data_IF_313049738099
#
_entry.id   IF_313049738099
#
_cell.length_a   1.000
_cell.length_b   1.000
_cell.length_c   1.000
_cell.angle_alpha   90.00
_cell.angle_beta   90.00
_cell.angle_gamma   90.00
#
_symmetry.space_group_name_H-M   'P 1'
#
loop_
_entity.id
_entity.type
_entity.pdbx_description
1 polymer ?
#
# COMPACT_ATOMS: atom_id res chain seq x y z
N UNK A 1 36.47 -4.87 9.16
CA UNK A 1 35.04 -5.83 7.95
C UNK A 1 35.95 -5.13 6.71
N UNK A 2 35.65 -5.70 5.50
CA UNK A 2 36.45 -5.15 4.36
C UNK A 2 34.73 -6.14 2.98
N UNK A 3 34.05 -5.07 2.39
CA UNK A 3 33.76 -5.89 1.50
C UNK A 3 33.94 -4.60 -0.04
N UNK A 4 33.91 -5.94 -0.97
CA UNK A 4 33.84 -5.25 -2.47
C UNK A 4 32.03 -5.66 -3.12
N UNK A 5 31.63 -4.61 -3.43
CA UNK A 5 30.20 -4.48 -3.89
C UNK A 5 30.02 -4.28 -5.39
N UNK A 6 29.33 -5.15 -6.55
CA UNK A 6 29.62 -4.82 -7.05
C UNK A 6 28.26 -2.96 -7.72
N UNK A 7 28.72 -2.18 -7.93
CA UNK A 7 27.82 -0.63 -8.16
C UNK A 7 26.41 -1.70 -8.38
N UNK A 8 25.99 -2.03 -9.29
CA UNK A 8 24.84 -2.05 -10.22
C UNK A 8 24.18 -2.99 -8.60
N UNK A 9 24.32 -4.18 -8.45
CA UNK A 9 23.78 -5.19 -7.55
C UNK A 9 23.64 -4.10 -5.98
N UNK A 10 24.50 -3.62 -5.41
CA UNK A 10 24.31 -2.33 -4.51
C UNK A 10 23.21 -1.59 -4.62
N UNK A 11 23.34 -0.67 -5.85
CA UNK A 11 22.33 0.16 -6.11
C UNK A 11 20.84 -0.35 -6.46
N UNK A 12 20.56 -1.64 -6.55
CA UNK A 12 19.34 -2.43 -6.84
C UNK A 12 18.73 -2.97 -5.23
N UNK A 13 19.84 -3.12 -4.43
CA UNK A 13 19.51 -3.81 -3.25
C UNK A 13 18.97 -2.22 -2.44
N UNK A 14 20.11 -1.29 -2.60
CA UNK A 14 19.49 -0.25 -1.43
C UNK A 14 18.10 0.68 -1.62
N UNK A 15 17.73 0.29 -2.60
CA UNK A 15 16.14 1.17 -2.61
C UNK A 15 15.25 0.41 -2.18
N UNK A 16 15.00 -0.79 -2.79
CA UNK A 16 13.87 -1.65 -1.46
C UNK A 16 14.56 -1.61 0.39
N UNK A 17 15.73 -1.68 0.09
CA UNK A 17 15.80 -1.27 1.80
C UNK A 17 15.38 -0.39 2.72
N UNK A 18 15.64 1.12 1.49
CA UNK A 18 15.11 2.43 2.11
C UNK A 18 13.23 2.27 3.02
N UNK A 19 12.40 1.04 2.24
CA UNK A 19 11.39 0.82 2.32
C UNK A 19 11.04 0.38 4.23
N UNK A 20 12.58 -0.27 5.17
CA UNK A 20 12.36 -0.78 6.35
C UNK A 20 12.87 0.50 7.04
N UNK A 21 13.32 1.65 6.97
CA UNK A 21 14.12 2.53 7.33
C UNK A 21 13.19 3.70 7.94
N UNK A 22 13.20 3.95 9.71
CA UNK A 22 12.64 5.31 10.10
C UNK A 22 12.96 6.16 9.60
N UNK A 23 11.42 6.78 9.63
CA UNK A 23 11.34 8.32 9.51
C UNK A 23 11.72 8.88 10.62
N UNK A 24 11.40 8.78 11.80
CA UNK A 24 11.53 9.15 12.93
C UNK A 24 12.75 9.40 13.61
N UNK A 25 13.21 10.18 14.02
CA UNK A 25 14.63 10.27 15.24
C UNK A 25 14.19 8.85 16.70
N UNK A 26 14.09 8.46 16.75
CA UNK A 26 14.12 7.62 18.10
C UNK A 26 14.80 7.03 18.28
N UNK A 27 15.63 6.07 17.47
CA UNK A 27 16.83 5.69 17.81
C UNK A 27 18.09 5.61 16.47
N UNK A 28 18.93 6.05 16.60
CA UNK A 28 19.66 6.29 15.21
C UNK A 28 20.12 5.05 14.76
N UNK A 29 20.26 3.92 15.50
CA UNK A 29 20.15 2.22 14.95
C UNK A 29 19.05 2.33 13.68
N UNK A 30 17.65 2.31 14.08
CA UNK A 30 16.75 2.17 13.03
C UNK A 30 16.71 3.67 11.67
N UNK A 31 17.65 4.10 11.93
CA UNK A 31 17.65 4.73 10.76
C UNK A 31 19.04 4.63 9.09
N UNK A 32 19.46 3.29 9.68
CA UNK A 32 21.05 2.76 9.28
C UNK A 32 20.34 1.37 8.42
N UNK A 33 21.51 1.19 7.74
CA UNK A 33 21.40 -0.40 7.88
C UNK A 33 22.29 -1.28 8.37
N UNK A 34 22.11 -2.18 8.60
CA UNK A 34 22.64 -3.51 9.20
C UNK A 34 23.26 -3.87 8.09
N UNK A 35 24.81 -4.07 7.98
CA UNK A 35 25.14 -4.84 6.99
C UNK A 35 26.10 -6.14 7.81
N UNK A 36 25.69 -7.37 7.35
CA UNK A 36 26.12 -8.61 7.75
C UNK A 36 26.97 -9.04 6.94
N UNK A 37 28.19 -9.06 6.69
CA UNK A 37 29.84 -9.98 6.27
C UNK A 37 29.86 -11.52 6.28
N UNK A 38 29.15 -12.36 5.28
CA UNK A 38 30.20 -13.40 5.69
C UNK A 38 31.22 -14.16 4.41
N UNK A 39 32.19 -14.86 4.55
CA UNK A 39 33.05 -15.76 3.44
C UNK A 39 31.90 -16.53 3.13
N UNK A 40 32.42 -16.65 1.74
CA UNK A 40 33.32 -15.83 1.00
C UNK A 40 32.59 -14.79 0.53
N UNK A 41 31.53 -14.63 0.10
CA UNK A 41 31.01 -14.01 -0.58
C UNK A 41 29.12 -13.66 -0.17
N UNK A 42 28.91 -13.71 1.10
CA UNK A 42 27.43 -13.17 1.14
C UNK A 42 27.57 -12.49 2.19
N UNK A 43 26.77 -11.17 1.32
CA UNK A 43 26.45 -10.17 2.42
C UNK A 43 24.85 -9.82 2.58
N UNK A 44 24.53 -9.85 4.05
CA UNK A 44 23.10 -9.74 4.64
C UNK A 44 22.76 -7.79 5.14
N UNK A 45 21.90 -7.19 4.27
CA UNK A 45 21.63 -6.06 4.72
C UNK A 45 20.00 -5.93 4.89
N UNK A 46 19.84 -5.25 6.47
CA UNK A 46 18.22 -5.11 6.83
C UNK A 46 18.47 -3.54 7.58
N UNK A 47 17.12 -3.54 7.27
CA UNK A 47 16.96 -2.19 7.60
C UNK A 47 15.42 -2.77 8.46
N UNK A 48 15.17 -2.03 9.64
CA UNK A 48 13.89 -2.15 10.98
C UNK A 48 13.82 -1.10 11.58
N UNK A 49 12.14 -0.60 11.33
CA UNK A 49 11.91 0.39 12.17
C UNK A 49 11.06 0.29 13.66
N UNK A 50 11.81 -1.35 14.05
CA UNK A 50 10.81 -1.68 14.89
C UNK A 50 9.33 -2.27 14.97
N UNK A 51 8.35 -1.63 13.48
CA UNK A 51 7.53 -1.56 13.17
C UNK A 51 7.38 -2.97 11.81
N UNK A 52 8.18 -2.64 11.11
CA UNK A 52 8.37 -3.26 9.87
C UNK A 52 10.03 -2.85 9.70
N UNK A 53 9.99 -3.88 8.40
CA UNK A 53 11.27 -3.95 7.78
C UNK A 53 11.73 -4.48 7.30
N UNK A 54 13.17 -4.59 5.80
CA UNK A 54 13.17 -5.37 5.00
C UNK A 54 14.46 -6.00 5.24
N UNK A 55 14.37 -6.60 4.40
CA UNK A 55 16.15 -7.97 3.99
C UNK A 55 16.49 -8.40 3.05
N UNK A 56 17.74 -8.15 2.73
CA UNK A 56 18.22 -8.40 1.85
C UNK A 56 19.48 -9.03 1.72
N UNK A 57 19.43 -10.12 0.78
CA UNK A 57 21.00 -11.18 0.25
C UNK A 57 21.04 -10.99 -0.81
N UNK A 58 22.55 -10.21 -1.15
CA UNK A 58 23.38 -10.25 -1.96
C UNK A 58 24.65 -10.61 -2.06
N UNK A 59 25.23 -10.72 -3.46
CA UNK A 59 26.42 -11.39 -3.60
C UNK A 59 27.36 -10.49 -3.22
N UNK A 60 28.63 -10.23 -2.40
CA UNK A 60 29.72 -9.41 -2.85
C UNK A 60 30.48 -9.71 -2.52
N UNK A 61 32.00 -9.45 -3.24
CA UNK A 61 33.13 -10.09 -2.30
C UNK A 61 33.74 -9.91 -1.30
N UNK A 62 33.79 -10.62 -0.11
CA UNK A 62 33.51 -10.67 1.43
C UNK A 62 35.38 -10.68 1.41
N UNK A 63 36.34 -9.57 2.17
CA UNK A 63 37.71 -9.94 2.54
C UNK A 63 38.06 -10.11 3.39
N UNK A 64 36.78 -9.05 4.63
CA UNK A 64 36.91 -9.21 5.47
C UNK A 64 35.74 -9.64 6.76
N UNK A 65 35.20 -10.93 6.83
CA UNK A 65 33.76 -11.25 7.47
C UNK A 65 33.92 -9.80 8.77
N UNK A 66 32.55 -9.83 9.14
CA UNK A 66 32.14 -8.68 10.26
C UNK A 66 30.39 -8.06 10.05
N UNK A 67 30.23 -7.10 10.76
CA UNK A 67 28.76 -6.32 10.64
C UNK A 67 28.93 -4.96 11.22
N UNK A 68 27.88 -4.29 10.86
CA UNK A 68 28.09 -2.67 11.49
C UNK A 68 26.66 -2.02 10.95
N UNK A 69 26.78 -1.08 11.14
CA UNK A 69 25.45 -0.56 10.93
C UNK A 69 25.76 1.25 9.58
N UNK A 70 25.13 1.42 8.78
CA UNK A 70 25.66 2.35 8.57
C UNK A 70 24.15 3.26 7.91
N UNK A 71 24.19 4.83 8.29
CA UNK A 71 23.52 5.69 7.74
C UNK A 71 22.91 5.45 6.33
N UNK A 72 21.63 5.14 5.94
CA UNK A 72 20.73 4.52 5.13
C UNK A 72 20.91 5.60 3.98
N UNK A 73 20.32 6.61 4.35
CA UNK A 73 20.51 7.72 3.52
C UNK A 73 21.87 7.95 3.27
N UNK A 74 22.74 8.02 4.21
CA UNK A 74 24.20 8.79 3.32
C UNK A 74 24.85 7.72 2.63
N UNK A 75 24.54 6.09 2.52
CA UNK A 75 25.15 5.44 2.19
C UNK A 75 24.05 4.92 0.98
N UNK A 76 22.86 5.39 0.93
CA UNK A 76 22.32 5.33 -0.38
C UNK A 76 22.48 6.18 -1.43
N UNK A 77 22.75 7.19 -0.86
CA UNK A 77 23.23 8.93 -1.92
C UNK A 77 24.70 8.41 -2.41
N UNK A 78 26.21 8.43 -1.56
CA UNK A 78 26.97 7.96 -1.61
C UNK A 78 27.04 6.79 -3.02
N UNK A 79 26.76 5.71 -2.89
CA UNK A 79 26.70 4.28 -3.35
C UNK A 79 26.16 4.99 -5.06
N UNK A 80 25.08 6.24 -4.79
CA UNK A 80 24.47 6.41 -6.70
C UNK A 80 25.43 6.99 -7.47
N UNK A 81 25.91 7.87 -6.58
CA UNK A 81 26.91 9.14 -7.02
C UNK A 81 28.27 8.65 -7.56
N UNK A 82 28.69 7.16 -7.15
CA UNK A 82 30.17 6.88 -7.44
C UNK A 82 30.55 6.26 -8.68
N UNK A 83 31.38 6.85 -9.63
CA UNK A 83 31.72 6.79 -11.11
C UNK A 83 31.91 5.11 -11.33
N UNK A 84 32.81 4.08 -10.38
CA UNK A 84 33.51 3.13 -10.24
C UNK A 84 32.25 2.05 -10.49
N UNK A 85 32.85 1.02 -11.27
CA UNK A 85 31.96 -0.22 -10.77
C UNK A 85 32.39 -1.15 -9.95
N UNK A 86 32.97 -0.60 -9.13
CA UNK A 86 33.15 -1.29 -7.80
C UNK A 86 33.35 -0.81 -6.77
N UNK A 87 32.46 -0.83 -5.33
CA UNK A 87 32.49 0.17 -4.54
C UNK A 87 32.90 -1.09 -3.14
N UNK A 88 34.16 -0.56 -2.67
CA UNK A 88 34.82 -0.77 -1.64
C UNK A 88 34.58 -0.38 -0.14
N UNK A 89 33.75 -1.31 0.53
CA UNK A 89 33.13 -0.68 1.83
C UNK A 89 34.68 -1.04 2.52
N UNK A 90 35.23 -0.38 4.07
CA UNK A 90 35.46 -0.91 4.69
C UNK A 90 35.40 -0.17 6.39
N UNK A 91 35.49 -1.02 7.03
CA UNK A 91 35.15 -0.30 8.44
C UNK A 91 35.87 -0.80 9.56
N UNK A 92 36.62 0.00 10.18
CA UNK A 92 37.61 -0.26 11.25
C UNK A 92 37.18 -0.73 12.70
N UNK A 93 37.99 -0.41 13.55
CA UNK A 93 37.86 -0.81 14.93
C UNK A 93 37.49 0.11 16.00
N UNK A 94 37.29 1.78 15.12
CA UNK A 94 36.79 2.41 15.69
C UNK A 94 35.68 3.06 15.12
N UNK A 95 34.63 2.31 14.15
CA UNK A 95 33.46 2.32 13.32
C UNK A 95 33.40 3.61 12.44
N UNK A 96 34.81 4.07 11.99
CA UNK A 96 34.68 4.62 10.60
C UNK A 96 34.46 3.78 9.49
N UNK A 97 33.92 4.08 8.93
CA UNK A 97 33.55 3.50 7.78
C UNK A 97 34.02 4.12 6.27
N UNK A 98 34.93 3.56 4.86
CA UNK A 98 35.19 4.60 4.35
C UNK A 98 34.82 3.66 2.70
N UNK A 99 33.83 4.25 2.66
CA UNK A 99 33.72 3.93 0.94
C UNK A 99 34.52 4.86 -0.22
N UNK A 100 34.88 3.53 -1.18
CA UNK A 100 36.15 4.10 -2.31
C UNK A 100 35.10 3.19 -3.18
N UNK A 101 35.38 4.47 -4.78
CA UNK A 101 35.43 3.85 -5.95
C UNK A 101 35.63 5.03 -6.53
N UNK A 102 36.82 4.13 -7.53
CA UNK A 102 37.58 4.57 -8.34
C UNK A 102 38.68 5.60 -7.73
N UNK A 103 38.20 7.05 -8.18
CA UNK A 103 39.36 7.99 -7.26
C UNK A 103 38.62 8.73 -6.06
N UNK A 104 37.29 8.17 -5.84
CA UNK A 104 36.30 8.79 -4.72
C UNK A 104 36.76 7.98 -3.76
N UNK A 105 36.22 8.90 -2.54
CA UNK A 105 36.51 8.25 -1.34
C UNK A 105 35.97 9.26 -0.09
N UNK A 106 34.85 8.60 0.40
CA UNK A 106 33.76 9.08 1.38
C UNK A 106 34.18 8.60 2.71
N UNK A 107 33.79 9.48 3.83
CA UNK A 107 33.96 8.39 4.98
C UNK A 107 32.70 9.10 5.84
N UNK A 108 32.24 8.15 6.90
CA UNK A 108 31.40 8.54 7.79
C UNK A 108 31.54 7.34 9.12
N UNK A 109 30.20 8.21 10.19
CA UNK A 109 30.68 7.07 11.20
C UNK A 109 29.89 6.11 11.29
N UNK A 110 29.61 4.74 11.12
CA UNK A 110 29.13 3.51 11.38
C UNK A 110 28.76 3.27 13.31
N UNK A 111 27.69 2.67 13.28
CA UNK A 111 27.32 2.47 14.63
C UNK A 111 27.22 0.77 14.64
N UNK A 112 28.06 0.53 15.72
CA UNK A 112 27.92 -1.47 16.00
C UNK A 112 27.17 -2.23 15.97
N UNK A 113 27.18 -3.21 15.76
CA UNK A 113 25.82 -3.84 15.24
C UNK A 113 25.42 -4.25 16.16
N UNK A 114 25.26 -4.80 17.14
CA UNK A 114 24.68 -4.85 19.10
C UNK A 114 24.04 -3.79 19.04
N UNK A 115 23.90 -2.68 18.40
CA UNK A 115 22.63 -1.74 18.61
C UNK A 115 21.53 -1.58 17.99
N UNK A 116 21.60 -2.86 17.08
CA UNK A 116 20.69 -2.68 16.09
C UNK A 116 19.73 -3.59 16.84
N UNK A 117 18.36 -3.20 16.69
CA UNK A 117 16.94 -3.80 17.25
C UNK A 117 17.17 -5.11 16.69
N UNK A 118 16.39 -5.93 18.02
CA UNK A 118 16.40 -7.62 17.45
C UNK A 118 14.87 -8.04 16.66
N UNK A 119 15.63 -8.37 15.69
CA UNK A 119 15.01 -8.60 14.76
C UNK A 119 13.83 -9.68 14.95
N UNK A 120 12.39 -9.78 14.65
CA UNK A 120 11.69 -10.87 15.09
C UNK A 120 12.02 -12.11 14.35
N UNK A 121 12.23 -13.31 15.09
CA UNK A 121 12.25 -14.66 14.80
C UNK A 121 11.07 -15.16 14.02
N UNK A 122 11.30 -15.19 12.48
CA UNK A 122 10.70 -15.27 11.64
C UNK A 122 10.30 -16.70 11.17
N UNK A 123 9.94 -17.65 12.27
CA UNK A 123 9.45 -18.97 12.00
C UNK A 123 8.40 -19.12 11.71
N UNK A 124 7.60 -19.70 10.74
CA UNK A 124 6.11 -19.84 10.72
C UNK A 124 6.01 -20.84 9.74
N UNK A 125 5.41 -22.12 10.39
CA UNK A 125 4.89 -23.27 9.30
C UNK A 125 3.39 -22.80 8.26
N UNK A 126 2.75 -21.98 8.44
CA UNK A 126 1.35 -20.85 8.13
C UNK A 126 1.58 -20.15 6.88
N UNK A 127 1.58 -20.22 5.78
CA UNK A 127 1.19 -18.94 4.83
C UNK A 127 0.65 -19.88 3.51
N UNK A 128 1.34 -19.09 2.84
CA UNK A 128 1.04 -19.01 1.15
C UNK A 128 1.74 -18.49 0.49
N UNK A 129 1.90 -18.89 -0.83
CA UNK A 129 1.83 -17.93 -1.95
C UNK A 129 0.78 -17.82 -2.61
N UNK A 130 1.09 -16.21 -3.50
CA UNK A 130 0.51 -16.00 -4.52
C UNK A 130 1.19 -15.22 -5.37
N UNK A 131 0.34 -14.90 -7.01
CA UNK A 131 0.93 -13.34 -7.77
C UNK A 131 1.02 -12.14 -7.36
N UNK A 132 2.18 -11.84 -7.47
CA UNK A 132 2.40 -10.49 -6.79
C UNK A 132 1.58 -9.58 -7.45
N UNK A 133 0.99 -9.56 -8.95
CA UNK A 133 0.16 -8.24 -9.47
C UNK A 133 -1.31 -8.45 -8.75
N UNK A 134 -1.37 -9.86 -8.52
CA UNK A 134 -2.84 -9.84 -7.99
C UNK A 134 -2.72 -9.33 -6.42
N UNK A 135 -1.80 -9.70 -5.76
CA UNK A 135 -1.75 -8.91 -4.26
C UNK A 135 -1.68 -7.88 -4.45
N UNK A 136 -0.78 -7.06 -5.40
CA UNK A 136 -0.76 -5.56 -5.54
C UNK A 136 -1.90 -4.68 -5.93
N UNK A 137 -2.93 -5.56 -6.90
CA UNK A 137 -3.60 -5.22 -7.34
C UNK A 137 -5.09 -4.96 -6.28
N UNK A 138 -4.93 -5.60 -5.74
CA UNK A 138 -5.78 -5.95 -4.72
C UNK A 138 -5.42 -4.43 -3.88
N UNK A 139 -4.48 -4.94 -3.37
CA UNK A 139 -3.76 -3.59 -2.35
C UNK A 139 -4.12 -2.57 -2.77
N UNK A 140 -4.07 -2.06 -4.07
CA UNK A 140 -4.03 -0.95 -4.53
C UNK A 140 -5.55 -0.51 -4.43
N UNK A 141 -6.69 -1.02 -4.76
CA UNK A 141 -8.70 -1.35 -5.10
C UNK A 141 -8.62 -1.01 -3.58
N UNK A 142 -8.09 -1.03 -2.44
CA UNK A 142 -8.28 -1.25 -0.87
C UNK A 142 -7.54 -0.30 -0.13
N UNK A 143 -6.38 0.19 -0.24
CA UNK A 143 -5.81 1.28 0.58
C UNK A 143 -5.74 2.99 0.74
N UNK A 144 -7.06 3.21 -0.32
CA UNK A 144 -7.13 4.87 0.05
C UNK A 144 -8.38 4.57 1.03
N UNK A 145 -9.22 3.54 1.35
CA UNK A 145 -10.20 3.54 2.61
C UNK A 145 -9.59 3.16 3.30
N UNK A 146 -8.48 3.10 3.90
CA UNK A 146 -7.88 2.85 5.83
C UNK A 146 -7.78 3.98 6.40
N UNK A 147 -7.48 3.57 7.71
CA UNK A 147 -8.00 4.71 8.31
C UNK A 147 -6.80 5.11 8.40
N UNK A 148 -6.78 6.40 8.97
CA UNK A 148 -5.25 6.74 9.62
C UNK A 148 -5.49 7.31 10.69
N UNK A 149 -4.69 6.87 12.00
CA UNK A 149 -4.89 7.70 13.73
C UNK A 149 -6.34 7.72 13.82
N UNK A 150 -7.15 6.37 13.73
CA UNK A 150 -8.60 6.12 13.84
C UNK A 150 -8.50 5.71 15.13
N UNK A 151 -9.36 5.93 16.42
CA UNK A 151 -9.07 5.10 17.92
C UNK A 151 -9.50 3.88 18.09
N UNK A 152 -10.22 3.16 16.18
CA UNK A 152 -10.08 1.66 16.82
C UNK A 152 -8.94 1.12 15.66
N UNK A 153 -7.83 0.81 16.11
CA UNK A 153 -6.73 0.32 15.74
C UNK A 153 -6.96 -0.40 14.30
N UNK A 154 -7.52 -1.35 14.79
CA UNK A 154 -7.97 -2.34 13.50
C UNK A 154 -8.31 -1.86 12.05
N UNK A 155 -8.86 -0.35 11.91
CA UNK A 155 -9.48 0.08 10.78
C UNK A 155 -7.85 0.91 10.10
N UNK A 156 -6.85 0.92 11.06
CA UNK A 156 -5.62 1.61 10.66
C UNK A 156 -4.42 1.11 9.92
N UNK A 157 -5.10 -0.19 9.02
CA UNK A 157 -4.79 -1.25 8.61
C UNK A 157 -5.67 -1.76 7.48
N UNK A 158 -4.74 -2.60 6.39
CA UNK A 158 -5.57 -3.39 5.32
C UNK A 158 -6.02 -4.87 6.12
N UNK A 159 -7.06 -5.33 5.98
CA UNK A 159 -7.51 -6.89 6.03
C UNK A 159 -7.36 -7.32 5.12
N UNK A 160 -6.57 -8.46 5.21
CA UNK A 160 -6.48 -9.80 4.66
C UNK A 160 -7.21 -11.06 4.94
N UNK A 161 -8.13 -11.30 4.13
CA UNK A 161 -8.44 -12.97 4.59
C UNK A 161 -8.38 -13.88 3.06
N UNK A 162 -8.03 -15.15 3.55
CA UNK A 162 -7.58 -16.25 2.89
C UNK A 162 -8.54 -17.16 3.27
N UNK A 163 -10.00 -17.38 1.97
CA UNK A 163 -10.18 -19.07 2.40
C UNK A 163 -11.07 -19.64 0.99
N UNK A 164 -11.17 -20.68 0.89
CA UNK A 164 -11.48 -21.70 -0.07
C UNK A 164 -10.93 -20.86 -1.64
N UNK A 165 -9.59 -20.73 -1.91
CA UNK A 165 -9.01 -20.49 -2.51
C UNK A 165 -9.22 -18.52 -3.07
N UNK A 166 -10.20 -18.32 -2.16
CA UNK A 166 -10.30 -16.83 -2.49
C UNK A 166 -9.41 -15.96 -1.74
N UNK A 167 -8.96 -14.91 -2.02
CA UNK A 167 -7.88 -13.79 -1.44
C UNK A 167 -8.89 -12.69 -1.30
N UNK A 168 -9.27 -12.03 -0.21
CA UNK A 168 -10.16 -10.56 0.04
C UNK A 168 -9.11 -9.93 0.45
N UNK A 169 -9.36 -8.54 0.43
CA UNK A 169 -9.06 -7.43 1.21
C UNK A 169 -10.01 -6.91 1.32
N UNK A 170 -9.66 -6.30 2.52
CA UNK A 170 -10.79 -5.15 3.15
C UNK A 170 -10.36 -3.91 4.09
N UNK A 171 -10.57 -2.57 3.41
CA UNK A 171 -10.43 -1.28 4.18
C UNK A 171 -11.79 -1.08 4.65
N UNK A 172 -11.37 0.37 6.05
CA UNK A 172 -12.75 0.83 6.22
C UNK A 172 -11.85 2.02 6.82
N UNK A 173 -12.80 3.43 6.78
CA UNK A 173 -13.02 4.27 7.88
C UNK A 173 -13.93 4.53 8.10
N UNK A 174 -14.79 5.87 8.95
CA UNK A 174 -15.60 6.57 9.41
C UNK A 174 -16.75 6.23 8.15
N UNK A 175 -16.14 6.93 6.58
CA UNK A 175 -16.60 7.33 5.80
C UNK A 175 -16.40 6.67 4.49
N UNK A 176 -15.73 5.81 4.56
CA UNK A 176 -15.38 4.97 2.98
C UNK A 176 -15.42 3.60 3.63
N UNK A 177 -15.44 2.76 2.92
CA UNK A 177 -14.77 1.17 2.57
C UNK A 177 -14.83 0.41 1.72
N UNK A 178 -13.19 -0.18 1.57
CA UNK A 178 -13.03 -0.89 0.27
C UNK A 178 -13.35 -2.18 0.43
N UNK A 179 -13.55 -3.15 -0.53
CA UNK A 179 -13.87 -4.25 -0.50
C UNK A 179 -13.46 -4.74 -2.14
N UNK A 180 -12.22 -6.07 -1.69
CA UNK A 180 -11.99 -6.34 -3.35
C UNK A 180 -11.80 -8.53 -3.12
N UNK A 181 -12.23 -9.02 -4.08
CA UNK A 181 -12.31 -10.46 -3.52
C UNK A 181 -11.83 -11.23 -5.05
N UNK A 182 -11.00 -12.10 -5.10
CA UNK A 182 -10.86 -12.36 -6.21
C UNK A 182 -10.61 -14.23 -6.10
N UNK A 183 -10.57 -14.91 -7.22
CA UNK A 183 -9.99 -15.97 -7.04
C UNK A 183 -8.76 -16.20 -7.68
N UNK A 184 -7.85 -17.17 -7.24
CA UNK A 184 -6.43 -16.69 -8.20
C UNK A 184 -6.05 -17.88 -7.17
N UNK A 185 -4.68 -18.23 -8.07
CA UNK A 185 -3.64 -19.71 -7.95
C UNK A 185 -3.02 -19.14 -6.45
N UNK A 186 -3.55 -19.33 -5.69
CA UNK A 186 -3.02 -19.52 -4.22
C UNK A 186 -2.55 -21.34 -4.03
N UNK A 187 -0.76 -20.72 -3.63
CA UNK A 187 -0.60 -22.59 -3.10
C UNK A 187 -0.38 -22.14 -1.54
N UNK A 188 -0.17 -23.98 -1.20
CA UNK A 188 0.23 -24.15 0.28
C UNK A 188 2.05 -23.51 0.19
N UNK A 189 2.67 -23.31 1.20
CA UNK A 189 4.12 -23.51 1.51
C UNK A 189 4.54 -24.61 0.92
N UNK A 190 3.52 -25.92 1.07
CA UNK A 190 4.36 -27.01 0.22
C UNK A 190 3.88 -27.43 -0.91
N UNK A 191 3.68 -26.42 -1.22
CA UNK A 191 3.05 -26.49 -2.57
C UNK A 191 1.84 -27.18 -3.00
N UNK A 192 1.13 -27.25 -2.06
CA UNK A 192 -0.38 -27.63 -2.50
C UNK A 192 -1.15 -27.21 -2.98
N UNK A 193 -2.42 -27.12 -3.87
CA UNK A 193 -3.32 -26.30 -4.44
C UNK A 193 -4.02 -25.88 -2.60
N UNK A 194 -4.11 -26.75 -1.78
CA UNK A 194 -5.23 -26.23 -1.14
C UNK A 194 -4.19 -25.04 0.35
N UNK A 195 -4.50 -23.98 0.82
CA UNK A 195 -4.35 -23.12 1.30
C UNK A 195 -5.31 -23.07 2.84
N UNK A 196 -4.68 -23.02 3.78
CA UNK A 196 -5.45 -23.21 5.23
C UNK A 196 -5.87 -21.34 5.15
N UNK A 197 -7.11 -21.43 6.12
CA UNK A 197 -7.74 -19.96 5.86
C UNK A 197 -6.84 -19.50 6.81
N UNK A 198 -6.53 -18.09 6.65
CA UNK A 198 -5.62 -17.56 7.27
C UNK A 198 -6.55 -15.95 6.93
N UNK A 199 -6.65 -15.05 8.12
CA UNK A 199 -6.44 -14.05 8.29
C UNK A 199 -5.75 -12.91 9.44
N UNK A 200 -5.68 -11.63 8.33
CA UNK A 200 -4.34 -10.32 9.42
C UNK A 200 -4.69 -9.53 9.12
N UNK A 201 -4.40 -8.36 9.38
CA UNK A 201 -4.48 -7.12 9.34
C UNK A 201 -2.99 -6.60 9.45
N UNK A 202 -2.82 -5.80 8.42
CA UNK A 202 -1.27 -5.01 7.62
C UNK A 202 -1.50 -3.79 7.88
N UNK A 203 -0.56 -3.06 8.83
CA UNK A 203 -0.32 -1.32 9.21
C UNK A 203 -0.71 -0.90 7.77
N UNK A 204 -1.18 0.53 7.73
CA UNK A 204 -1.41 1.28 6.51
C UNK A 204 0.07 1.35 6.22
N UNK A 205 1.04 1.73 7.03
CA UNK A 205 2.66 2.03 7.03
C UNK A 205 3.48 1.40 6.58
N UNK A 206 3.19 -0.11 6.71
CA UNK A 206 3.45 -1.53 5.85
C UNK A 206 2.77 -2.11 4.61
N UNK A 207 1.39 -1.31 4.34
CA UNK A 207 0.63 -1.32 2.94
C UNK A 207 1.15 -0.62 2.11
N UNK A 208 1.85 0.59 2.69
CA UNK A 208 2.38 1.10 1.52
C UNK A 208 3.59 1.12 1.04
N UNK A 209 4.69 0.73 1.71
CA UNK A 209 5.77 0.23 1.39
C UNK A 209 5.78 -1.09 0.99
N UNK A 210 5.14 -1.97 1.40
CA UNK A 210 4.70 -3.45 0.49
C UNK A 210 4.24 -3.56 -0.65
N UNK A 211 3.13 -2.47 -1.30
CA UNK A 211 2.88 -2.23 -2.36
C UNK A 211 4.02 -1.27 -3.35
N UNK A 212 4.86 -1.18 -2.51
CA UNK A 212 6.33 -0.46 -3.81
C UNK A 212 6.79 -1.45 -3.70
N UNK A 213 7.21 -2.18 -3.02
CA UNK A 213 8.08 -3.45 -3.47
C UNK A 213 7.59 -4.52 -4.11
N UNK A 214 6.26 -4.87 -4.41
CA UNK A 214 5.68 -6.12 -4.82
C UNK A 214 5.52 -5.36 -6.61
N UNK A 215 5.87 -4.14 -6.72
CA UNK A 215 6.13 -3.71 -8.46
C UNK A 215 7.51 -4.35 -9.05
N UNK A 216 6.73 -5.59 -9.86
CA UNK A 216 7.35 -6.23 -10.88
C UNK A 216 6.82 -6.31 -12.15
N UNK A 217 7.99 -6.46 -12.93
CA UNK A 217 7.55 -6.19 -14.60
C UNK A 217 7.29 -7.84 -15.08
N UNK A 218 7.34 -8.67 -14.48
CA UNK A 218 7.17 -10.01 -14.47
C UNK A 218 6.28 -10.65 -13.93
N UNK A 219 4.76 -10.62 -14.59
CA UNK A 219 2.97 -11.01 -14.42
C UNK A 219 3.72 -12.35 -13.50
N UNK A 220 4.23 -13.50 -14.23
CA UNK A 220 4.64 -14.57 -13.33
C UNK A 220 4.89 -14.79 -12.54
N UNK A 221 5.70 -13.58 -11.51
CA UNK A 221 6.28 -13.31 -10.31
C UNK A 221 5.45 -13.66 -9.25
N UNK A 222 6.03 -14.41 -8.09
CA UNK A 222 5.55 -14.99 -6.93
C UNK A 222 5.87 -13.99 -5.90
N UNK A 223 4.89 -13.98 -4.46
CA UNK A 223 5.25 -13.60 -3.01
C UNK A 223 4.69 -14.73 -2.47
N UNK A 224 5.93 -15.33 -1.40
CA UNK A 224 5.45 -15.95 -0.25
C UNK A 224 5.08 -15.44 0.74
N UNK A 225 3.93 -16.02 1.28
CA UNK A 225 3.22 -15.15 2.66
C UNK A 225 3.96 -15.80 4.19
N UNK A 226 4.35 -15.72 4.85
CA UNK A 226 4.74 -16.78 6.10
C UNK A 226 3.91 -15.64 7.11
N UNK A 227 3.22 -16.33 7.98
CA UNK A 227 2.42 -16.35 8.92
C UNK A 227 2.36 -16.50 10.29
N UNK A 228 2.48 -15.47 11.43
CA UNK A 228 2.77 -15.99 12.81
C UNK A 228 1.59 -15.33 13.91
N UNK A 229 1.16 -14.99 14.73
CA UNK A 229 0.21 -14.48 15.78
C UNK A 229 0.40 -12.80 15.39
N UNK A 230 1.66 -12.35 15.60
CA UNK A 230 2.26 -11.14 15.37
C UNK A 230 2.84 -10.30 14.26
N UNK A 231 3.29 -10.95 13.48
CA UNK A 231 4.35 -10.65 12.74
C UNK A 231 3.79 -11.38 11.21
N UNK A 232 4.55 -10.83 9.81
CA UNK A 232 3.81 -11.54 8.64
C UNK A 232 5.17 -11.45 7.88
N UNK A 233 5.64 -12.02 6.86
CA UNK A 233 6.58 -11.66 6.30
C UNK A 233 6.19 -12.15 4.72
N UNK A 234 7.23 -11.39 3.74
CA UNK A 234 6.56 -11.31 2.70
C UNK A 234 7.92 -11.99 1.68
N UNK A 235 8.02 -12.76 0.97
CA UNK A 235 9.29 -13.17 0.48
C UNK A 235 9.34 -12.87 -0.94
N UNK A 236 10.24 -11.91 -1.77
CA UNK A 236 9.63 -12.09 -3.17
C UNK A 236 11.38 -12.00 -3.51
N UNK A 237 11.60 -13.02 -4.18
CA UNK A 237 12.97 -13.28 -4.81
C UNK A 237 13.89 -12.75 -3.04
N UNK A 238 14.75 -12.10 -3.41
CA UNK A 238 16.11 -11.77 -2.66
C UNK A 238 15.20 -10.80 -1.81
N UNK A 239 14.01 -10.05 -1.99
CA UNK A 239 13.77 -9.06 -1.26
C UNK A 239 12.70 -9.78 0.19
N UNK A 240 13.15 -9.55 0.99
CA UNK A 240 12.37 -10.12 2.48
C UNK A 240 11.80 -8.68 3.17
N UNK A 241 10.64 -8.86 3.12
CA UNK A 241 9.66 -7.52 3.95
C UNK A 241 8.69 -8.19 5.04
N UNK A 242 9.08 -7.44 6.36
CA UNK A 242 8.69 -8.17 7.36
C UNK A 242 7.84 -7.16 8.36
N UNK A 243 6.44 -7.71 8.81
CA UNK A 243 5.86 -6.58 9.52
C UNK A 243 5.51 -7.02 10.59
N UNK A 244 5.01 -5.85 11.72
CA UNK A 244 3.89 -6.67 13.07
C UNK A 244 2.68 -6.38 12.46
N UNK A 245 2.03 -7.17 12.66
CA UNK A 245 0.88 -7.26 12.66
C UNK A 245 -0.53 -6.52 13.57
N UNK A 246 -1.32 -5.68 13.08
CA UNK A 246 -2.80 -5.25 13.97
C UNK A 246 -3.06 -6.39 14.77
N UNK A 247 -3.35 -6.14 15.86
CA UNK A 247 -3.77 -7.57 16.84
C UNK A 247 -5.46 -6.95 16.88
N UNK A 248 -6.19 -8.40 16.99
CA UNK A 248 -7.69 -7.84 17.15
C UNK A 248 -8.61 -8.36 15.79
N UNK A 249 -9.96 -8.60 16.02
CA UNK A 249 -11.15 -8.62 14.84
C UNK A 249 -11.31 -7.37 14.18
N UNK A 250 -11.13 -7.72 13.40
CA UNK A 250 -11.81 -6.60 11.65
C UNK A 250 -13.48 -6.51 12.55
N UNK A 251 -14.21 -5.74 11.84
CA UNK A 251 -15.52 -4.92 11.86
C UNK A 251 -15.89 -5.68 11.10
N UNK A 252 -17.30 -6.04 11.45
CA UNK A 252 -18.26 -6.96 10.83
C UNK A 252 -18.66 -6.55 9.51
N UNK A 253 -17.98 -5.97 8.44
CA UNK A 253 -18.38 -5.33 7.28
C UNK A 253 -19.53 -5.73 6.57
N UNK A 254 -19.64 -6.47 6.59
CA UNK A 254 -20.72 -7.36 5.66
C UNK A 254 -22.09 -6.73 6.17
N UNK A 255 -22.22 -6.53 7.50
CA UNK A 255 -23.10 -5.89 7.79
C UNK A 255 -23.63 -4.29 7.83
N UNK A 256 -22.29 -4.20 7.58
CA UNK A 256 -22.70 -2.41 7.13
C UNK A 256 -22.74 -2.37 5.45
N UNK A 257 -22.56 -3.24 5.10
CA UNK A 257 -22.81 -3.12 3.40
C UNK A 257 -24.45 -3.31 2.93
N UNK A 258 -25.29 -2.29 2.76
CA UNK A 258 -26.63 -2.14 1.85
C UNK A 258 -26.56 -2.64 0.62
N UNK A 259 -27.12 -3.94 0.35
CA UNK A 259 -27.52 -4.34 -0.85
C UNK A 259 -28.68 -4.11 -1.22
N UNK A 260 -29.62 -3.78 -0.44
CA UNK A 260 -31.04 -3.49 -1.54
C UNK A 260 -31.58 -2.26 -1.81
N UNK A 261 -30.53 -1.50 -2.48
CA UNK A 261 -30.99 -0.42 -3.38
C UNK A 261 -31.91 -0.67 -4.74
N UNK A 262 -32.74 0.84 -4.61
CA UNK A 262 -33.85 1.05 -5.40
C UNK A 262 -33.58 1.67 -6.72
N UNK A 263 -32.52 2.70 -6.79
CA UNK A 263 -31.85 3.58 -7.41
C UNK A 263 -30.44 2.95 -8.05
N UNK A 264 -30.06 3.05 -8.98
CA UNK A 264 -29.10 2.56 -9.56
C UNK A 264 -28.64 3.34 -11.09
N UNK A 265 -27.52 3.34 -11.45
CA UNK A 265 -27.05 4.80 -11.77
C UNK A 265 -25.97 3.72 -12.71
N UNK A 266 -25.59 4.06 -14.07
CA UNK A 266 -24.77 3.74 -14.93
C UNK A 266 -24.13 4.26 -15.73
N UNK A 267 -23.06 4.88 -15.39
CA UNK A 267 -21.68 5.79 -16.43
C UNK A 267 -20.72 5.66 -16.68
N UNK A 268 -20.04 5.90 -17.68
CA UNK A 268 -18.61 6.35 -17.72
C UNK A 268 -17.63 6.61 -16.52
N UNK A 269 -16.72 6.07 -16.09
CA UNK A 269 -15.87 6.22 -15.34
C UNK A 269 -15.34 7.75 -14.79
N UNK A 270 -14.32 6.89 -16.40
CA UNK A 270 -13.47 8.72 -16.31
C UNK A 270 -14.28 9.95 -16.90
N UNK A 271 -15.58 10.02 -17.80
CA UNK A 271 -16.18 10.87 -17.86
C UNK A 271 -16.63 11.34 -16.47
N UNK A 272 -17.37 10.69 -15.16
CA UNK A 272 -17.56 11.44 -14.25
C UNK A 272 -15.90 11.49 -13.20
N UNK A 273 -15.33 11.04 -13.29
CA UNK A 273 -14.04 11.42 -12.59
C UNK A 273 -13.31 12.80 -13.16
N UNK A 274 -13.46 13.03 -14.08
CA UNK A 274 -13.43 14.20 -15.21
C UNK A 274 -13.99 15.66 -14.60
N UNK A 275 -15.16 15.27 -14.57
CA UNK A 275 -16.50 16.36 -14.08
C UNK A 275 -16.29 16.81 -12.58
N UNK A 276 -15.86 15.54 -11.76
CA UNK A 276 -15.70 15.66 -10.45
C UNK A 276 -14.33 16.50 -10.40
N UNK A 277 -13.29 16.18 -11.01
CA UNK A 277 -11.92 17.29 -10.99
C UNK A 277 -12.12 18.50 -11.50
N UNK A 278 -13.08 18.99 -12.76
CA UNK A 278 -13.50 20.52 -12.46
C UNK A 278 -13.94 20.68 -11.63
N UNK A 279 -15.26 20.30 -10.64
CA UNK A 279 -15.23 20.70 -9.52
C UNK A 279 -14.63 20.63 -8.13
N UNK A 280 -13.62 20.46 -8.65
CA UNK A 280 -12.62 20.01 -7.00
C UNK A 280 -11.75 21.06 -7.18
N UNK A 281 -11.59 22.30 -8.27
CA UNK A 281 -11.16 23.28 -8.74
C UNK A 281 -11.56 23.94 -7.75
N UNK A 282 -13.00 23.91 -7.32
CA UNK A 282 -13.79 25.27 -6.61
C UNK A 282 -13.93 24.51 -5.12
N UNK A 283 -13.87 23.54 -5.07
CA UNK A 283 -13.84 23.37 -3.72
C UNK A 283 -12.63 22.33 -2.67
N UNK A 284 -11.76 22.77 -3.26
CA UNK A 284 -9.65 22.86 -2.48
C UNK A 284 -9.67 23.94 -1.83
N UNK A 285 -10.31 24.97 -2.43
CA UNK A 285 -9.71 26.25 -1.82
C UNK A 285 -10.02 26.46 0.25
N UNK A 286 -8.73 26.85 0.45
CA UNK A 286 -8.52 26.38 2.33
C UNK A 286 -8.95 27.51 2.85
N UNK A 287 -10.49 27.76 2.64
CA UNK A 287 -10.90 28.74 3.18
C UNK A 287 -10.21 29.00 4.73
N UNK A 288 -9.99 29.36 5.79
CA UNK A 288 -9.81 29.32 7.23
C UNK A 288 -10.94 29.17 7.92
N UNK A 289 -11.18 28.03 8.42
CA UNK A 289 -11.97 27.85 9.59
C UNK A 289 -12.90 26.71 8.74
N UNK A 290 -12.91 25.91 7.40
CA UNK A 290 -13.84 25.08 7.33
C UNK A 290 -13.72 24.64 5.78
N UNK A 291 -13.27 23.36 5.56
CA UNK A 291 -13.13 22.88 4.07
C UNK A 291 -14.29 22.55 3.86
N UNK A 292 -15.14 22.52 3.19
CA UNK A 292 -16.34 22.17 2.77
C UNK A 292 -16.11 21.94 1.39
N UNK A 293 -15.40 20.79 0.92
CA UNK A 293 -15.11 20.43 -0.52
C UNK A 293 -16.31 19.06 -0.48
N UNK A 294 -17.44 19.58 -0.52
CA UNK A 294 -18.68 18.64 -0.83
C UNK A 294 -18.94 18.79 -2.39
N UNK A 295 -18.94 17.70 -3.12
CA UNK A 295 -20.03 17.93 -4.90
C UNK A 295 -21.53 17.50 -4.22
N UNK A 296 -22.21 18.38 -4.94
CA UNK A 296 -23.79 17.66 -5.32
C UNK A 296 -23.96 17.15 -6.46
N UNK A 297 -25.14 16.15 -6.24
CA UNK A 297 -24.98 14.94 -7.31
C UNK A 297 -26.71 15.44 -7.82
N UNK A 298 -27.24 15.28 -8.89
CA UNK A 298 -28.22 15.34 -8.80
C UNK A 298 -28.71 14.34 -9.99
N UNK A 299 -29.49 13.27 -10.01
CA UNK A 299 -29.43 12.31 -11.22
C UNK A 299 -31.00 12.69 -11.29
N UNK A 300 -31.28 12.79 -12.35
CA UNK A 300 -32.82 13.33 -13.42
C UNK A 300 -32.93 12.39 -14.59
N UNK A 301 -33.49 11.71 -14.86
CA UNK A 301 -34.04 11.10 -16.02
C UNK A 301 -32.46 10.91 -16.80
N UNK A 302 -31.95 10.72 -17.73
CA UNK A 302 -30.77 10.31 -18.29
C UNK A 302 -29.48 11.43 -18.11
N UNK A 303 -29.47 11.87 -17.01
CA UNK A 303 -28.34 12.78 -16.90
C UNK A 303 -27.78 12.96 -15.15
N UNK A 304 -26.82 13.33 -14.97
CA UNK A 304 -26.42 12.95 -13.82
C UNK A 304 -25.67 14.82 -13.93
N UNK A 305 -26.36 15.54 -13.03
CA UNK A 305 -25.88 17.19 -13.06
C UNK A 305 -24.96 17.33 -11.31
N UNK A 306 -23.83 18.06 -11.61
CA UNK A 306 -22.32 17.67 -11.13
C UNK A 306 -22.03 19.26 -10.74
N UNK A 307 -22.57 19.60 -9.27
CA UNK A 307 -22.25 21.19 -9.16
C UNK A 307 -21.78 21.55 -7.98
N UNK A 308 -21.19 22.17 -7.77
CA UNK A 308 -19.66 22.66 -6.20
C UNK A 308 -19.88 23.96 -5.90
N UNK A 309 -19.80 24.55 -4.67
CA UNK A 309 -20.08 26.01 -4.92
C UNK A 309 -18.99 26.05 -3.11
N UNK A 310 -18.58 26.97 -3.52
CA UNK A 310 -17.80 28.03 -2.42
C UNK A 310 -17.94 29.13 -2.45
N UNK A 311 -16.59 30.18 -1.59
CA UNK A 311 -17.03 31.58 -1.13
C UNK A 311 -16.44 32.27 -1.90
N UNK A 312 -15.93 31.58 -3.42
CA UNK A 312 -15.32 31.93 -4.17
C UNK A 312 -15.36 32.02 -5.88
N UNK A 313 -16.44 31.09 -6.13
CA UNK A 313 -17.51 30.24 -7.20
C UNK A 313 -18.00 29.10 -7.00
N UNK A 314 -18.25 29.01 -8.41
CA UNK A 314 -19.38 27.63 -8.57
C UNK A 314 -18.62 27.40 -9.61
N UNK A 315 -19.13 25.62 -9.77
CA UNK A 315 -18.52 24.74 -11.12
C UNK A 315 -19.78 23.46 -11.26
N UNK A 316 -20.19 24.03 -12.15
CA UNK A 316 -21.37 23.01 -13.18
C UNK A 316 -21.03 22.17 -13.66
N UNK A 317 -21.40 20.79 -14.13
CA UNK A 317 -21.22 19.86 -15.35
C UNK A 317 -22.28 19.17 -15.10
N UNK A 318 -22.31 18.58 -16.54
CA UNK A 318 -23.09 17.36 -16.46
C UNK A 318 -22.59 15.80 -17.43
N UNK A 319 -23.07 14.69 -16.65
CA UNK A 319 -22.35 13.41 -17.26
C UNK A 319 -23.66 12.76 -17.88
N UNK A 320 -23.93 11.96 -18.98
CA UNK A 320 -24.63 11.08 -19.46
C UNK A 320 -24.53 9.84 -18.51
N UNK A 321 -25.80 9.25 -18.24
CA UNK A 321 -26.06 8.43 -17.58
C UNK A 321 -27.54 7.17 -17.80
N UNK A 322 -27.14 5.67 -17.65
CA UNK A 322 -28.42 5.10 -17.37
C UNK A 322 -29.02 4.76 -16.01
N UNK A 323 -29.80 5.44 -16.02
CA UNK A 323 -30.96 5.51 -14.40
C UNK A 323 -32.17 4.88 -14.39
N UNK A 324 -31.97 3.98 -13.49
CA UNK A 324 -33.26 3.07 -12.55
C UNK A 324 -33.83 3.58 -11.45
N UNK A 325 -34.87 3.37 -11.16
CA UNK A 325 -35.63 4.14 -9.71
C UNK A 325 -35.86 6.12 -9.72
N UNK A 326 -35.94 6.26 -8.93
CA UNK A 326 -36.70 7.63 -8.61
C UNK A 326 -35.63 8.72 -8.55
N UNK A 327 -35.74 9.68 -9.16
CA UNK A 327 -34.80 11.35 -8.90
C UNK A 327 -34.10 11.12 -7.65
N UNK A 328 -32.49 11.67 -7.73
CA UNK A 328 -31.99 12.08 -6.39
C UNK A 328 -31.28 13.04 -6.71
N UNK A 329 -31.14 13.45 -4.96
CA UNK A 329 -30.23 14.73 -4.79
C UNK A 329 -29.51 14.21 -3.88
N UNK A 330 -27.81 13.99 -3.82
CA UNK A 330 -27.19 13.37 -3.06
C UNK A 330 -26.13 14.03 -3.17
N UNK A 331 -24.99 14.50 -1.80
CA UNK A 331 -23.80 15.38 -2.24
C UNK A 331 -22.82 14.17 -1.10
N UNK A 332 -21.86 14.33 -1.44
CA UNK A 332 -19.90 13.60 -1.28
C UNK A 332 -19.25 14.48 -0.81
N UNK A 333 -18.52 14.17 0.25
CA UNK A 333 -16.76 14.50 -0.18
C UNK A 333 -16.02 14.40 -1.23
N UNK A 334 -15.85 15.20 -2.31
CA UNK A 334 -15.62 15.11 -3.61
C UNK A 334 -14.06 14.34 -3.88
N UNK A 335 -13.53 14.81 -2.96
CA UNK A 335 -11.95 13.99 -2.49
C UNK A 335 -12.10 12.56 -2.80
N UNK A 336 -13.41 11.90 -1.70
CA UNK A 336 -13.25 10.45 -1.46
C UNK A 336 -13.91 10.25 -2.50
N UNK A 337 -15.16 10.50 -3.42
CA UNK A 337 -15.35 9.86 -4.22
C UNK A 337 -14.84 9.64 -5.33
N UNK A 338 -13.35 10.95 -5.67
CA UNK A 338 -12.42 10.44 -7.12
C UNK A 338 -11.81 9.35 -6.49
N UNK A 339 -11.42 9.51 -5.29
CA UNK A 339 -10.31 8.18 -4.67
C UNK A 339 -11.11 6.68 -4.59
N UNK A 340 -12.28 6.36 -4.49
CA UNK A 340 -13.16 4.86 -4.92
C UNK A 340 -13.55 5.00 -6.57
N UNK A 341 -13.48 6.07 -7.28
CA UNK A 341 -13.64 6.05 -8.72
C UNK A 341 -12.23 5.62 -9.14
N UNK A 342 -11.03 6.01 -8.51
CA UNK A 342 -10.09 5.93 -8.86
C UNK A 342 -9.47 4.20 -8.99
N UNK A 343 -9.86 3.73 -7.28
CA UNK A 343 -9.53 2.62 -7.32
C UNK A 343 -10.53 1.51 -7.96
N UNK A 344 -11.56 1.75 -8.62
CA UNK A 344 -12.10 1.50 -9.23
C UNK A 344 -11.61 1.02 -10.76
N UNK A 345 -11.27 -0.10 -11.31
CA UNK A 345 -10.28 -0.64 -12.80
C UNK A 345 -11.23 -0.71 -13.88
N UNK A 346 -12.70 -0.76 -14.11
CA UNK A 346 -13.34 -0.92 -14.78
C UNK A 346 -13.62 0.62 -15.71
N UNK A 347 -14.24 -0.09 -16.58
CA UNK A 347 -14.31 1.61 -17.71
C UNK A 347 -16.02 2.25 -17.59
N UNK A 348 -16.72 0.96 -16.95
CA UNK A 348 -18.15 1.43 -16.94
C UNK A 348 -18.24 0.74 -15.14
N UNK A 349 -19.17 2.02 -14.57
CA UNK A 349 -19.53 1.83 -13.37
C UNK A 349 -21.18 1.85 -12.80
N UNK A 350 -20.98 0.88 -11.90
CA UNK A 350 -22.69 0.78 -11.59
C UNK A 350 -22.65 2.04 -9.81
N UNK A 351 -23.56 2.63 -9.78
CA UNK A 351 -23.54 3.09 -8.35
C UNK A 351 -25.23 2.83 -7.86
N UNK A 352 -25.34 2.06 -7.02
CA UNK A 352 -25.99 1.74 -6.36
C UNK A 352 -26.59 2.82 -5.20
N UNK A 353 -27.86 3.23 -4.98
CA UNK A 353 -28.09 3.86 -3.80
C UNK A 353 -29.38 3.93 -3.60
N UNK A 354 -30.39 4.29 -2.51
CA UNK A 354 -31.29 4.20 -1.84
C UNK A 354 -32.18 5.56 -1.48
N UNK A 355 -31.51 6.13 -0.52
CA UNK A 355 -31.79 7.50 0.09
C UNK A 355 -30.31 8.92 0.10
N UNK A 356 -30.80 10.12 0.14
CA UNK A 356 -29.81 11.16 0.30
C UNK A 356 -28.81 10.91 1.66
N UNK A 357 -29.09 10.06 2.62
CA UNK A 357 -28.66 10.23 3.90
C UNK A 357 -28.30 8.40 4.09
N UNK A 358 -28.34 7.61 2.90
CA UNK A 358 -27.43 6.11 3.01
C UNK A 358 -26.46 6.45 2.12
N UNK A 359 -25.83 5.03 2.42
CA UNK A 359 -24.40 5.04 1.74
C UNK A 359 -24.94 4.79 0.33
N UNK A 360 -24.11 4.91 -0.31
CA UNK A 360 -23.65 4.55 -2.00
C UNK A 360 -22.74 3.28 -2.29
N UNK A 361 -23.25 2.02 -2.74
CA UNK A 361 -22.18 1.44 -3.38
C UNK A 361 -21.55 1.94 -4.49
N UNK A 362 -20.10 1.99 -5.22
CA UNK A 362 -19.71 1.72 -6.63
C UNK A 362 -19.19 0.68 -6.69
N UNK A 363 -19.55 0.24 -7.99
CA UNK A 363 -19.13 -1.09 -8.19
C UNK A 363 -18.95 -1.27 -9.95
N UNK A 364 -17.65 -2.28 -10.23
CA UNK A 364 -17.55 -2.72 -12.08
C UNK A 364 -18.60 -2.96 -12.14
N UNK A 365 -19.02 -2.56 -14.23
CA UNK A 365 -19.81 -3.01 -14.64
C UNK A 365 -19.55 -3.21 -15.92
N UNK A 366 -18.75 -3.68 -16.48
CA UNK A 366 -18.40 -4.01 -17.83
C UNK A 366 -18.73 -5.66 -17.63
N UNK A 367 -18.86 -5.61 -19.13
CA UNK A 367 -19.33 -7.10 -19.85
C UNK A 367 -18.37 -8.35 -19.88
N UNK A 368 -16.99 -7.51 -20.02
CA UNK A 368 -15.70 -8.31 -19.35
C UNK A 368 -15.26 -8.20 -18.16
N UNK A 369 -16.05 -7.84 -16.99
CA UNK A 369 -15.73 -7.97 -15.94
C UNK A 369 -15.41 -9.49 -15.49
N UNK A 370 -13.99 -10.06 -14.87
CA UNK A 370 -13.84 -11.49 -14.87
C UNK A 370 -14.85 -11.33 -13.48
N UNK A 371 -15.94 -12.63 -13.82
CA UNK A 371 -16.93 -13.04 -13.02
C UNK A 371 -16.47 -13.44 -11.48
N UNK A 372 -15.33 -13.88 -11.38
CA UNK A 372 -14.48 -14.31 -10.20
C UNK A 372 -14.58 -12.85 -9.23
N UNK A 373 -14.37 -11.85 -9.66
CA UNK A 373 -13.78 -10.35 -9.05
C UNK A 373 -15.13 -9.85 -8.42
N UNK A 374 -15.12 -9.85 -7.02
CA UNK A 374 -15.83 -9.09 -6.26
C UNK A 374 -15.42 -7.82 -5.64
N UNK A 375 -15.65 -6.52 -6.33
CA UNK A 375 -15.29 -5.19 -6.32
C UNK A 375 -16.27 -4.21 -5.85
N UNK A 376 -16.53 -3.64 -4.28
CA UNK A 376 -17.43 -2.67 -3.76
C UNK A 376 -16.62 -1.94 -3.18
N UNK A 377 -17.12 -0.10 -3.45
CA UNK A 377 -16.64 0.88 -2.84
C UNK A 377 -17.52 1.48 -2.61
N UNK A 378 -17.73 1.36 -1.14
CA UNK A 378 -18.93 2.23 -0.39
C UNK A 378 -18.34 3.59 0.07
N UNK A 379 -19.11 4.42 0.11
CA UNK A 379 -19.28 6.06 0.06
C UNK A 379 -20.02 6.17 0.87
N UNK A 380 -20.24 7.07 2.36
CA UNK A 380 -21.22 7.69 2.98
C UNK A 380 -21.38 9.03 2.10
N UNK A 381 -22.68 9.96 2.48
CA UNK A 381 -22.99 11.07 1.69
C UNK A 381 -22.67 12.07 2.70
N UNK A 382 -22.24 13.23 2.53
CA UNK A 382 -22.55 14.60 3.34
C UNK A 382 -23.91 14.88 3.79
N UNK A 383 -24.46 15.51 4.94
CA UNK A 383 -25.62 15.96 5.05
C UNK A 383 -25.63 17.26 4.15
N UNK A 384 -26.44 17.72 3.26
CA UNK A 384 -26.73 18.93 3.07
C UNK A 384 -27.48 19.44 4.01
N UNK A 385 -27.31 21.07 4.53
CA UNK A 385 -28.15 22.00 5.66
C UNK A 385 -28.64 22.30 4.41
N UNK A 386 -30.33 22.76 4.59
CA UNK A 386 -31.07 23.22 3.80
C UNK A 386 -31.20 24.82 3.80
#
# INVERSE_FOLDING_TARGET
MKIVFRKDIINAAVAPLMSGVSTKMTLAATEGILIEASLPNVCVLTTYDIEKGVRMTIEADVIEAGSAIVSASKFSQIVRVMDGNDITLTIDDRNCATIVSGRSSHTMTALPAKDFPEIPRLVSSQGFTAPRHIVRGMMAKCMYAMGVNDQRPVLNGLFFSVSNGKLHTVSCDSFKMATCATETDLMGLDGSETVEDAKFILPNKSVSELYKLLNDKDEDSLVTVYMSRKNIIFVMGDITFFSKLIEGEYIDYNRIILRNHRIKIFLDREEFISALEHAALITEEKVAGSVRSHVRLEAEGSVLKISATSGTGSAYDEVAIGHEGDDIVIAFNNRYLIDSLRACNADRIKISLSSPLTSINIEPNDDDSCATDEDLFMLLPVRMKD
#
